data_IF_975557324655
#
_entry.id   IF_975557324655
#
_cell.length_a   1.000
_cell.length_b   1.000
_cell.length_c   1.000
_cell.angle_alpha   90.00
_cell.angle_beta   90.00
_cell.angle_gamma   90.00
#
_symmetry.space_group_name_H-M   'P 1'
#
loop_
_entity.id
_entity.type
_entity.pdbx_description
1 polymer ?
#
# COMPACT_ATOMS: atom_id res chain seq x y z
N UNK A 1 -10.63 9.41 1.83
CA UNK A 1 -11.53 8.45 2.35
C UNK A 1 -11.38 7.92 3.58
N UNK A 2 -11.31 8.43 4.96
CA UNK A 2 -11.02 7.65 6.13
C UNK A 2 -11.29 6.16 6.60
N UNK A 3 -11.00 5.24 6.90
CA UNK A 3 -11.92 4.52 7.44
C UNK A 3 -12.09 5.11 8.74
N UNK A 4 -13.69 4.78 9.14
CA UNK A 4 -13.99 4.49 10.57
C UNK A 4 -13.26 3.48 11.32
N UNK A 5 -13.28 3.51 12.65
CA UNK A 5 -13.25 2.59 13.51
C UNK A 5 -13.68 1.19 12.78
N UNK A 6 -15.43 1.28 13.22
CA UNK A 6 -16.09 0.46 12.97
C UNK A 6 -15.33 -0.60 11.74
N UNK A 7 -15.20 0.68 10.38
CA UNK A 7 -15.00 -0.70 9.44
C UNK A 7 -13.55 -1.18 9.83
N UNK A 8 -13.01 -0.45 10.43
CA UNK A 8 -11.14 -1.01 10.78
C UNK A 8 -11.57 -2.22 11.13
N UNK A 9 -12.48 -2.41 12.52
CA UNK A 9 -12.66 -4.10 12.95
C UNK A 9 -13.15 -4.42 12.12
N UNK A 10 -14.62 -4.42 11.60
CA UNK A 10 -14.89 -5.05 10.05
C UNK A 10 -14.09 -5.66 9.51
N UNK A 11 -13.16 -4.92 9.17
CA UNK A 11 -12.22 -5.77 8.04
C UNK A 11 -11.02 -6.47 9.22
N UNK A 12 -10.75 -6.46 9.97
CA UNK A 12 -10.01 -7.56 11.22
C UNK A 12 -10.85 -8.53 11.40
N UNK A 13 -11.63 -8.01 11.68
CA UNK A 13 -12.92 -9.46 12.13
C UNK A 13 -12.91 -10.59 10.28
N UNK A 14 -13.05 -9.79 9.66
CA UNK A 14 -13.37 -10.59 8.50
C UNK A 14 -11.71 -11.15 7.65
N UNK A 15 -10.95 -10.73 8.25
CA UNK A 15 -9.38 -11.26 7.83
C UNK A 15 -9.09 -12.72 7.77
N UNK A 16 -9.75 -13.20 8.03
CA UNK A 16 -9.42 -14.63 9.05
C UNK A 16 -10.27 -15.68 7.44
N UNK A 17 -10.81 -14.71 6.29
CA UNK A 17 -12.03 -15.39 5.55
C UNK A 17 -13.42 -16.49 5.92
N UNK A 18 -13.52 -16.24 7.12
CA UNK A 18 -14.73 -17.28 7.38
C UNK A 18 -16.10 -16.20 7.50
N UNK A 19 -17.25 -17.27 7.27
CA UNK A 19 -18.16 -16.53 7.28
C UNK A 19 -18.58 -15.83 8.97
N UNK A 20 -18.92 -14.32 9.00
CA UNK A 20 -19.37 -13.78 10.13
C UNK A 20 -21.20 -13.19 10.47
N UNK A 21 -21.81 -13.95 10.96
CA UNK A 21 -23.07 -13.40 10.77
C UNK A 21 -23.05 -11.89 11.14
N UNK A 22 -23.98 -11.04 10.32
CA UNK A 22 -24.53 -9.77 10.32
C UNK A 22 -24.75 -9.31 11.81
N UNK A 23 -25.43 -10.53 12.99
CA UNK A 23 -26.16 -10.33 14.11
C UNK A 23 -24.80 -10.29 14.90
N UNK A 24 -23.91 -11.03 14.75
CA UNK A 24 -22.61 -11.67 15.70
C UNK A 24 -21.90 -10.12 15.49
N UNK A 25 -21.93 -9.81 14.55
CA UNK A 25 -21.11 -8.82 14.26
C UNK A 25 -21.63 -7.41 14.96
N UNK A 26 -23.00 -7.20 14.89
CA UNK A 26 -23.51 -6.11 15.26
C UNK A 26 -23.20 -6.01 16.81
N UNK A 27 -23.08 -7.32 17.22
CA UNK A 27 -23.25 -7.30 19.08
C UNK A 27 -22.04 -6.62 18.97
N UNK A 28 -21.07 -7.60 18.73
CA UNK A 28 -19.22 -7.11 18.60
C UNK A 28 -19.02 -5.75 18.46
N UNK A 29 -19.54 -5.43 18.05
CA UNK A 29 -19.54 -3.55 17.30
C UNK A 29 -20.69 -2.77 17.99
N UNK A 30 -21.78 -2.80 18.76
CA UNK A 30 -22.68 -2.47 19.52
C UNK A 30 -23.33 -1.68 18.31
N UNK A 31 -23.95 -2.22 17.34
CA UNK A 31 -23.89 -1.55 16.30
C UNK A 31 -25.41 -2.74 15.52
N UNK A 32 -26.36 -1.83 14.75
CA UNK A 32 -27.35 -3.01 14.45
C UNK A 32 -27.04 -3.65 13.41
N UNK A 33 -27.91 -4.64 12.62
CA UNK A 33 -27.65 -5.65 11.74
C UNK A 33 -27.29 -4.96 10.38
N UNK A 34 -28.35 -3.94 10.59
CA UNK A 34 -28.80 -3.31 9.15
C UNK A 34 -27.63 -1.97 9.01
N UNK A 35 -27.23 -2.05 10.26
CA UNK A 35 -25.80 -0.29 10.14
C UNK A 35 -24.68 -1.72 9.85
N UNK A 36 -24.52 -3.05 10.28
CA UNK A 36 -23.69 -3.51 9.54
C UNK A 36 -23.53 -3.57 8.20
N UNK A 37 -24.70 -4.26 7.66
CA UNK A 37 -24.74 -3.98 5.89
C UNK A 37 -24.30 -2.61 5.25
N UNK A 38 -24.54 -1.50 5.66
CA UNK A 38 -24.32 -0.44 5.15
C UNK A 38 -22.86 -0.70 5.12
N UNK A 39 -22.36 -0.47 5.79
CA UNK A 39 -20.95 -0.88 6.13
C UNK A 39 -19.82 -1.89 5.35
N UNK A 40 -20.78 -3.10 5.01
CA UNK A 40 -20.07 -3.71 4.18
C UNK A 40 -20.32 -3.20 2.73
N UNK A 41 -21.23 -2.68 2.37
CA UNK A 41 -21.51 -1.71 1.11
C UNK A 41 -20.45 -1.11 0.83
N UNK A 42 -19.96 -0.10 1.67
CA UNK A 42 -18.97 1.26 1.89
C UNK A 42 -17.28 0.63 1.48
N UNK A 43 -17.22 -0.51 2.41
CA UNK A 43 -16.25 -1.79 2.10
C UNK A 43 -15.87 -2.54 0.79
N UNK A 44 -17.21 -2.82 0.10
CA UNK A 44 -16.91 -3.33 -1.21
C UNK A 44 -16.19 -2.02 -1.75
N UNK A 45 -17.04 -0.94 -2.19
CA UNK A 45 -16.77 0.41 -2.79
C UNK A 45 -15.15 0.59 -2.47
N UNK A 46 -14.55 0.24 -1.44
CA UNK A 46 -13.24 0.61 -1.29
C UNK A 46 -12.07 -0.78 -2.19
N UNK A 47 -12.57 -1.66 -2.54
CA UNK A 47 -12.57 -2.69 -3.49
C UNK A 47 -12.51 -4.42 -2.54
N UNK A 48 -12.51 -4.29 -1.43
CA UNK A 48 -12.79 -5.43 -0.54
C UNK A 48 -13.93 -6.57 -1.76
N UNK A 49 -12.99 -7.18 -1.76
CA UNK A 49 -14.07 -8.80 -2.51
C UNK A 49 -14.86 -9.28 -1.32
N UNK A 50 -16.03 -8.80 -0.71
CA UNK A 50 -16.86 -9.30 -0.21
C UNK A 50 -18.11 -10.61 -0.42
N UNK A 51 -18.06 -11.73 -0.15
CA UNK A 51 -19.29 -12.60 -0.34
C UNK A 51 -20.28 -12.01 0.65
N UNK A 52 -21.80 -12.32 0.47
CA UNK A 52 -22.72 -12.13 1.35
C UNK A 52 -23.69 -13.19 1.34
N UNK A 53 -23.95 -14.02 2.30
CA UNK A 53 -24.80 -15.68 1.89
C UNK A 53 -25.88 -15.11 2.90
N UNK A 54 -27.14 -15.35 2.13
CA UNK A 54 -28.71 -15.54 3.41
C UNK A 54 -28.30 -16.81 4.28
N UNK A 55 -28.15 -16.69 5.73
CA UNK A 55 -28.17 -17.16 6.72
C UNK A 55 -27.02 -17.49 7.38
N UNK A 56 -26.00 -17.28 6.69
CA UNK A 56 -24.52 -17.42 6.82
C UNK A 56 -23.65 -16.21 7.42
N UNK A 57 -23.78 -14.87 6.63
CA UNK A 57 -23.59 -13.71 6.34
C UNK A 57 -22.69 -13.30 5.52
N UNK A 58 -21.35 -12.35 6.20
CA UNK A 58 -20.15 -12.07 5.29
C UNK A 58 -18.90 -13.11 5.57
N UNK A 59 -18.20 -12.88 4.65
CA UNK A 59 -16.85 -12.69 4.49
C UNK A 59 -15.78 -12.46 3.66
N UNK A 60 -14.23 -12.58 3.32
CA UNK A 60 -13.86 -12.16 1.97
C UNK A 60 -13.50 -13.45 1.12
N UNK A 61 -13.24 -12.99 0.19
CA UNK A 61 -13.19 -14.22 -0.66
C UNK A 61 -11.83 -14.86 -0.45
N UNK A 62 -11.10 -14.36 0.05
CA UNK A 62 -9.76 -14.70 0.58
C UNK A 62 -9.15 -14.65 2.07
N UNK A 63 -8.40 -15.12 2.75
CA UNK A 63 -8.10 -14.60 4.02
C UNK A 63 -6.79 -13.16 3.92
N UNK A 64 -6.60 -12.60 4.54
CA UNK A 64 -6.30 -11.18 4.55
C UNK A 64 -5.07 -11.03 5.55
N UNK A 65 -4.16 -11.18 5.37
CA UNK A 65 -2.99 -10.71 6.02
C UNK A 65 -2.92 -8.96 6.13
N UNK A 66 -3.60 -8.30 7.16
CA UNK A 66 -2.94 -7.00 7.32
C UNK A 66 -1.56 -6.38 7.94
N UNK A 67 -0.84 -4.83 7.48
CA UNK A 67 0.22 -4.80 7.94
C UNK A 67 -0.09 -4.53 9.82
N UNK A 68 0.94 -5.07 10.20
CA UNK A 68 0.91 -4.76 11.62
C UNK A 68 2.84 -3.62 11.86
N UNK A 69 2.15 -2.88 12.06
CA UNK A 69 2.96 -1.52 12.58
C UNK A 69 4.29 -1.95 13.04
N UNK A 70 4.11 -2.35 14.29
CA UNK A 70 5.34 -3.24 15.62
C UNK A 70 6.25 -4.21 14.65
N UNK A 71 5.45 -5.02 13.93
CA UNK A 71 6.24 -6.13 12.94
C UNK A 71 7.15 -4.92 12.04
N UNK A 72 6.20 -4.30 11.45
CA UNK A 72 6.99 -3.69 10.09
C UNK A 72 7.96 -2.83 10.68
N UNK A 73 8.31 -2.00 11.51
CA UNK A 73 9.21 -1.60 12.17
C UNK A 73 9.88 -2.01 12.82
N UNK A 74 10.08 -3.46 13.24
CA UNK A 74 10.97 -4.08 13.70
C UNK A 74 11.68 -5.09 12.50
N UNK A 75 11.09 -4.72 11.14
CA UNK A 75 12.12 -5.19 10.08
C UNK A 75 12.73 -4.26 9.45
N UNK A 76 12.36 -2.87 9.98
CA UNK A 76 12.80 -1.82 9.08
C UNK A 76 13.89 -0.79 10.36
N UNK A 77 14.55 -1.19 11.61
CA UNK A 77 14.91 -0.66 12.58
C UNK A 77 15.51 0.96 12.56
N UNK A 78 15.78 0.63 11.16
CA UNK A 78 17.07 1.92 10.54
C UNK A 78 16.29 3.37 10.41
N UNK A 79 15.11 3.38 10.24
CA UNK A 79 14.11 4.47 9.67
C UNK A 79 12.89 3.87 10.15
N UNK A 80 12.03 5.21 10.16
CA UNK A 80 10.25 4.96 10.63
C UNK A 80 9.45 4.19 9.41
N UNK A 81 8.48 3.92 10.01
CA UNK A 81 7.88 3.13 9.28
C UNK A 81 6.04 3.41 9.48
N UNK A 82 5.61 4.23 8.49
CA UNK A 82 4.38 4.37 8.71
C UNK A 82 3.49 3.47 8.11
N UNK A 83 2.45 3.30 8.38
CA UNK A 83 1.47 1.97 7.72
C UNK A 83 0.02 2.90 8.18
N UNK A 84 -0.56 2.62 6.93
CA UNK A 84 -2.21 3.54 6.85
C UNK A 84 -2.83 1.93 5.98
N UNK A 85 -4.23 1.73 6.91
CA UNK A 85 -5.31 1.40 6.42
C UNK A 85 -5.53 1.94 4.72
N UNK A 86 -5.88 2.95 4.86
CA UNK A 86 -6.28 3.54 3.85
C UNK A 86 -5.55 5.54 3.85
N UNK A 87 -4.67 5.53 2.58
CA UNK A 87 -4.47 6.79 2.59
C UNK A 87 -5.05 7.14 1.21
N UNK A 88 -4.85 8.89 0.73
CA UNK A 88 -4.75 9.33 -0.34
C UNK A 88 -3.70 8.29 -1.37
N UNK A 89 -2.26 9.21 -0.98
CA UNK A 89 -1.20 8.50 -1.50
C UNK A 89 -0.29 8.20 -0.90
N UNK A 90 0.34 7.20 -0.37
CA UNK A 90 2.07 6.87 0.41
C UNK A 90 3.27 7.64 -0.65
N UNK A 91 3.21 7.81 -1.63
CA UNK A 91 4.28 9.25 -2.69
C UNK A 91 3.71 10.51 -1.79
N UNK A 92 2.56 10.74 -1.61
CA UNK A 92 2.04 12.34 -1.38
C UNK A 92 2.64 12.82 0.36
N UNK A 93 2.08 11.54 1.00
CA UNK A 93 2.65 11.60 2.59
C UNK A 93 3.67 11.80 2.87
N UNK A 94 4.69 11.40 1.73
CA UNK A 94 6.35 11.55 2.10
C UNK A 94 6.75 12.64 1.74
N UNK A 95 6.16 13.40 0.66
CA UNK A 95 6.71 14.52 -0.12
C UNK A 95 6.22 15.63 0.44
N UNK A 96 5.17 15.92 0.91
CA UNK A 96 4.94 17.14 1.91
C UNK A 96 5.19 17.22 3.13
N UNK A 97 6.28 15.76 3.32
CA UNK A 97 7.32 16.03 4.90
C UNK A 97 8.83 15.78 4.53
N UNK A 98 9.32 15.98 3.21
CA UNK A 98 10.46 15.86 2.60
C UNK A 98 11.44 16.80 3.40
N UNK A 99 11.41 17.77 4.13
CA UNK A 99 12.03 18.11 5.18
C UNK A 99 12.19 17.57 6.64
N UNK A 100 11.38 16.76 7.01
CA UNK A 100 11.23 16.41 8.20
C UNK A 100 11.67 15.03 8.11
N UNK A 101 11.77 13.86 7.09
CA UNK A 101 11.73 12.96 7.35
C UNK A 101 13.44 12.67 7.04
N UNK A 102 13.70 11.78 8.05
CA UNK A 102 15.19 10.88 7.84
C UNK A 102 15.15 9.66 6.47
N UNK A 103 16.04 9.77 5.99
CA UNK A 103 17.12 8.66 4.85
C UNK A 103 16.12 7.40 5.31
N UNK A 104 16.05 6.63 4.43
CA UNK A 104 14.95 5.19 4.24
C UNK A 104 13.46 5.36 5.05
N UNK A 105 13.10 6.26 6.00
CA UNK A 105 11.42 6.72 5.94
C UNK A 105 10.92 6.19 5.37
N UNK A 106 9.82 5.21 5.78
CA UNK A 106 9.11 4.37 4.33
C UNK A 106 7.33 4.92 5.03
N UNK A 107 6.36 4.69 4.20
CA UNK A 107 4.91 4.88 4.16
C UNK A 107 4.36 3.47 3.52
N UNK A 108 3.62 2.67 4.43
CA UNK A 108 2.69 1.88 3.31
C UNK A 108 0.98 1.64 3.49
N UNK A 109 0.42 1.65 2.58
CA UNK A 109 -0.89 1.36 2.93
C UNK A 109 -1.59 0.45 2.37
N UNK A 110 -2.45 -0.23 2.61
CA UNK A 110 -3.70 -1.14 2.26
C UNK A 110 -4.39 -1.11 0.95
N UNK A 111 -4.61 0.58 0.80
CA UNK A 111 -5.75 1.36 0.00
C UNK A 111 -4.92 2.34 -0.24
N UNK A 112 -5.04 3.32 -1.09
CA UNK A 112 -4.69 4.45 -1.83
C UNK A 112 -5.88 4.92 -2.83
N UNK A 113 -6.42 6.08 -2.48
CA UNK A 113 -7.33 6.33 -3.11
C UNK A 113 -7.31 7.50 -3.98
N UNK A 114 -5.95 7.81 -4.37
CA UNK A 114 -5.53 8.67 -5.28
C UNK A 114 -4.25 8.59 -5.34
N UNK A 115 -4.22 7.10 -5.87
CA UNK A 115 -2.82 6.69 -6.16
C UNK A 115 -2.04 7.32 -7.66
N UNK A 116 -1.16 7.31 -8.12
CA UNK A 116 -0.29 7.49 -9.23
C UNK A 116 0.32 7.08 -9.60
N UNK A 117 0.57 7.02 -10.81
CA UNK A 117 1.45 6.86 -11.83
C UNK A 117 2.47 7.72 -12.59
N UNK A 118 3.10 7.55 -13.29
CA UNK A 118 3.99 8.54 -14.12
C UNK A 118 3.41 9.30 -15.14
N UNK A 119 3.40 10.17 -15.50
CA UNK A 119 2.68 11.37 -15.74
C UNK A 119 1.13 11.55 -15.72
N UNK A 120 0.94 11.21 -14.25
CA UNK A 120 -0.61 11.66 -13.33
C UNK A 120 -1.44 10.41 -13.99
N UNK A 121 -0.92 8.99 -14.54
CA UNK A 121 -1.84 8.37 -14.41
C UNK A 121 -2.49 7.42 -13.22
N UNK A 122 -3.71 7.38 -13.10
CA UNK A 122 -4.17 7.36 -11.71
C UNK A 122 -4.14 5.49 -11.77
N UNK A 123 -3.21 5.06 -10.28
CA UNK A 123 -3.05 4.08 -9.85
C UNK A 123 -4.61 3.60 -9.22
N UNK A 124 -4.66 2.53 -9.44
CA UNK A 124 -5.80 1.79 -9.07
C UNK A 124 -5.01 0.71 -7.56
N UNK A 125 -5.88 1.02 -6.81
CA UNK A 125 -5.26 0.19 -5.89
C UNK A 125 -6.35 -0.46 -4.15
N UNK A 126 -7.33 -1.07 -4.55
CA UNK A 126 -7.87 -2.25 -4.11
C UNK A 126 -7.57 -2.31 -2.86
N UNK A 127 -8.40 -2.27 -2.19
CA UNK A 127 -7.92 -2.89 -0.46
C UNK A 127 -7.23 -3.71 -0.70
N UNK A 128 -5.98 -4.12 -0.03
CA UNK A 128 -5.23 -5.20 0.82
C UNK A 128 -5.03 -6.27 -0.62
N UNK A 129 -5.10 -5.86 -1.24
CA UNK A 129 -4.71 -6.55 -3.00
C UNK A 129 -3.21 -6.37 -3.72
N UNK A 130 -2.40 -5.63 -2.68
CA UNK A 130 -1.03 -4.74 -3.20
C UNK A 130 -0.55 -4.45 -1.82
N UNK A 131 0.91 -4.81 -2.44
CA UNK A 131 2.09 -4.52 -1.43
C UNK A 131 2.41 -2.52 -1.94
N UNK A 132 2.06 -1.58 -1.15
CA UNK A 132 2.18 -0.09 -1.54
C UNK A 132 2.99 0.19 -0.87
N UNK A 133 4.25 0.48 -1.13
CA UNK A 133 5.50 1.27 -0.61
C UNK A 133 5.88 2.39 -1.05
N UNK A 134 6.16 3.39 -0.45
CA UNK A 134 6.81 4.36 -0.55
C UNK A 134 7.95 4.63 0.73
N UNK A 135 9.35 5.03 -0.32
CA UNK A 135 10.47 5.09 0.69
C UNK A 135 11.10 6.75 0.38
N UNK A 136 11.11 7.53 1.43
CA UNK A 136 12.18 8.88 1.20
C UNK A 136 13.48 8.76 1.12
N UNK A 137 14.21 9.34 0.40
CA UNK A 137 15.65 9.35 0.26
C UNK A 137 16.13 10.56 -0.12
N UNK A 138 17.61 11.11 0.37
CA UNK A 138 17.85 12.22 0.18
C UNK A 138 19.37 11.93 -0.82
N UNK A 139 19.48 12.76 -1.89
CA UNK A 139 20.58 12.60 -2.80
C UNK A 139 21.45 13.98 -2.45
N UNK A 140 22.66 14.03 -1.99
CA UNK A 140 23.49 15.19 -1.94
C UNK A 140 24.54 15.36 -3.36
N UNK A 141 24.22 14.66 -4.66
CA UNK A 141 24.73 14.88 -5.56
C UNK A 141 23.74 15.68 -6.94
N UNK A 142 22.61 15.96 -5.71
CA UNK A 142 21.74 16.35 -6.77
C UNK A 142 20.55 15.70 -8.27
N UNK A 143 19.46 16.46 -8.39
CA UNK A 143 18.95 15.58 -9.24
C UNK A 143 19.10 14.55 -10.92
N UNK A 144 20.44 15.07 -11.17
CA UNK A 144 21.44 14.66 -12.41
C UNK A 144 21.72 13.51 -12.05
N UNK A 145 21.81 12.88 -10.65
CA UNK A 145 21.99 11.81 -9.92
C UNK A 145 21.41 10.66 -10.10
N UNK A 146 19.94 10.87 -9.95
CA UNK A 146 18.76 9.99 -9.95
C UNK A 146 18.16 9.61 -11.19
N UNK A 147 19.17 10.24 -12.61
CA UNK A 147 19.17 9.39 -13.68
C UNK A 147 19.40 8.13 -13.60
N UNK A 148 18.19 6.93 -13.75
CA UNK A 148 18.66 6.12 -14.03
C UNK A 148 18.00 4.70 -12.54
N UNK A 149 17.63 6.27 -11.56
CA UNK A 149 17.63 5.55 -10.16
C UNK A 149 16.40 4.06 -10.11
N UNK A 150 15.24 4.49 -10.71
CA UNK A 150 14.30 3.86 -11.14
C UNK A 150 14.57 2.12 -11.91
N UNK A 151 15.57 1.90 -12.58
CA UNK A 151 16.15 0.89 -12.68
C UNK A 151 17.11 -0.15 -11.37
N UNK A 152 17.80 0.80 -10.84
CA UNK A 152 18.43 0.47 -9.78
C UNK A 152 17.55 0.42 -8.27
N UNK A 153 16.37 0.65 -8.66
CA UNK A 153 15.61 0.44 -7.37
C UNK A 153 14.34 -0.98 -7.49
N UNK A 154 14.34 -1.13 -9.00
CA UNK A 154 13.43 -2.05 -10.38
C UNK A 154 14.55 -3.29 -9.13
N UNK A 155 16.53 -3.58 -10.27
CA UNK A 155 16.87 -4.66 -9.64
C UNK A 155 17.05 -5.16 -8.01
N UNK A 156 17.14 -4.15 -7.36
CA UNK A 156 16.55 -4.43 -5.59
C UNK A 156 15.15 -4.96 -5.49
N UNK A 157 14.08 -5.01 -6.06
CA UNK A 157 12.96 -5.30 -5.62
C UNK A 157 13.23 -6.83 -6.40
N UNK A 158 13.87 -6.79 -7.68
CA UNK A 158 14.13 -7.92 -8.20
C UNK A 158 14.65 -9.11 -7.21
N UNK A 159 16.11 -8.75 -6.86
CA UNK A 159 16.45 -9.39 -6.24
C UNK A 159 16.04 -10.05 -4.64
N UNK A 160 15.16 -8.81 -3.76
CA UNK A 160 14.20 -9.00 -2.67
C UNK A 160 13.48 -10.14 -3.26
N UNK A 161 12.48 -9.99 -4.28
CA UNK A 161 11.57 -11.22 -4.68
C UNK A 161 12.39 -12.78 -5.10
N UNK A 162 13.47 -12.58 -5.27
CA UNK A 162 13.97 -13.90 -5.83
C UNK A 162 14.68 -14.56 -4.57
N UNK A 163 15.30 -13.50 -3.89
CA UNK A 163 15.64 -14.22 -2.08
C UNK A 163 14.64 -14.81 -1.69
N UNK A 164 13.34 -14.29 -1.70
CA UNK A 164 12.02 -14.75 -1.15
C UNK A 164 11.54 -16.43 -2.07
N UNK A 165 11.76 -16.75 -3.28
CA UNK A 165 11.53 -18.21 -3.94
C UNK A 165 10.51 -17.38 -4.90
N UNK A 166 10.70 -16.07 -5.18
CA UNK A 166 9.84 -15.73 -6.48
C UNK A 166 10.78 -15.31 -7.71
N UNK A 167 11.47 -16.67 -8.61
CA UNK A 167 12.35 -16.12 -9.68
C UNK A 167 11.80 -16.01 -10.82
N UNK A 168 12.30 -15.02 -12.04
CA UNK A 168 11.40 -15.05 -13.46
C UNK A 168 11.08 -13.58 -13.05
N UNK A 169 11.26 -12.37 -12.56
CA UNK A 169 10.71 -11.15 -12.36
C UNK A 169 11.62 -10.47 -13.30
N UNK A 170 10.98 -9.59 -14.27
CA UNK A 170 12.03 -9.07 -15.37
C UNK A 170 11.65 -7.09 -15.34
N UNK A 171 12.74 -6.82 -15.30
CA UNK A 171 12.65 -5.44 -15.92
C UNK A 171 12.24 -4.87 -16.62
N UNK A 172 10.97 -4.10 -17.38
CA UNK A 172 11.17 -3.08 -18.73
C UNK A 172 10.90 -1.74 -18.45
N UNK A 173 11.83 -1.63 -18.79
CA UNK A 173 12.38 0.06 -19.11
C UNK A 173 11.37 0.84 -19.46
N UNK A 174 10.89 1.97 -18.35
CA UNK A 174 12.14 2.65 -17.82
C UNK A 174 11.74 2.46 -16.33
N UNK A 175 10.44 1.67 -16.09
CA UNK A 175 10.38 1.43 -14.35
C UNK A 175 9.26 0.56 -14.38
N UNK A 176 9.08 -0.90 -14.97
CA UNK A 176 8.06 -1.43 -14.83
C UNK A 176 8.99 -2.78 -14.37
N UNK A 177 8.08 -3.90 -14.03
CA UNK A 177 8.63 -4.99 -13.03
C UNK A 177 7.66 -6.18 -13.91
N UNK A 178 8.08 -6.93 -14.67
CA UNK A 178 6.82 -8.07 -15.20
C UNK A 178 7.00 -8.87 -14.91
N UNK A 179 5.74 -10.05 -14.35
CA UNK A 179 6.09 -11.80 -14.27
C UNK A 179 4.83 -12.50 -15.04
N UNK A 180 5.90 -13.06 -15.60
CA UNK A 180 4.78 -14.01 -16.32
C UNK A 180 4.24 -13.30 -17.83
N UNK A 181 4.42 -12.32 -18.00
CA UNK A 181 4.30 -11.41 -19.38
C UNK A 181 3.41 -10.16 -18.92
N UNK A 182 2.87 -10.12 -17.45
CA UNK A 182 2.07 -9.88 -16.98
C UNK A 182 2.59 -7.97 -16.36
N UNK A 183 2.19 -7.41 -15.67
CA UNK A 183 2.81 -5.90 -14.95
C UNK A 183 2.68 -6.57 -13.36
N UNK A 184 3.67 -6.45 -13.22
CA UNK A 184 3.82 -7.03 -11.29
C UNK A 184 3.89 -5.99 -10.47
N UNK A 185 4.57 -4.96 -10.82
CA UNK A 185 4.95 -3.39 -10.36
C UNK A 185 4.89 -2.54 -10.82
N UNK A 186 5.12 -1.02 -10.57
CA UNK A 186 5.28 -0.07 -11.14
C UNK A 186 6.29 1.01 -10.45
N UNK A 187 7.59 1.73 -10.52
CA UNK A 187 7.95 2.91 -9.70
C UNK A 187 7.83 3.79 -10.08
N UNK A 188 7.48 4.58 -9.59
CA UNK A 188 7.20 5.87 -9.68
C UNK A 188 8.47 6.61 -8.30
N UNK A 189 9.69 7.32 -8.91
CA UNK A 189 10.69 8.28 -8.31
C UNK A 189 9.98 9.82 -8.86
N UNK A 190 9.37 10.29 -7.47
CA UNK A 190 9.32 12.01 -7.61
C UNK A 190 10.54 12.62 -6.93
N UNK A 191 10.72 14.07 -7.71
CA UNK A 191 11.88 14.46 -6.98
C UNK A 191 11.43 16.04 -6.21
N UNK A 192 12.23 16.68 -5.31
CA UNK A 192 12.43 18.26 -5.24
C UNK A 192 13.12 18.41 -4.96
N UNK A 193 13.91 19.57 -5.18
CA UNK A 193 15.29 20.09 -4.99
C UNK A 193 15.63 21.25 -6.17
N UNK A 194 16.88 21.71 -6.11
CA UNK A 194 17.08 22.99 -7.23
C UNK A 194 18.75 22.07 -7.42
N UNK A 195 18.67 22.70 -9.03
CA UNK A 195 19.68 22.32 -9.57
C UNK A 195 21.17 22.52 -8.64
N UNK A 196 21.77 21.82 -8.59
CA UNK A 196 23.12 21.70 -7.86
C UNK A 196 23.31 21.31 -6.66
N UNK A 197 22.06 21.33 -5.91
CA UNK A 197 21.72 21.49 -4.46
C UNK A 197 21.41 19.55 -4.30
N UNK A 198 21.45 19.47 -2.73
CA UNK A 198 20.81 17.98 -2.36
C UNK A 198 19.31 18.13 -2.84
N UNK A 199 18.84 16.50 -3.53
CA UNK A 199 17.52 16.64 -3.86
C UNK A 199 17.14 15.40 -2.66
N UNK A 200 15.35 15.67 -2.64
CA UNK A 200 14.55 15.02 -2.30
C UNK A 200 14.10 13.77 -3.06
N UNK A 201 14.01 12.74 -2.65
CA UNK A 201 13.41 11.61 -3.51
C UNK A 201 12.31 10.79 -2.79
N UNK A 202 11.37 11.05 -3.28
CA UNK A 202 10.33 9.80 -3.01
C UNK A 202 10.07 8.91 -3.84
N UNK A 203 10.08 7.63 -3.34
CA UNK A 203 9.99 5.93 -3.90
C UNK A 203 8.99 5.45 -3.97
N UNK A 204 8.07 5.64 -4.84
CA UNK A 204 6.91 5.14 -4.61
C UNK A 204 6.65 3.25 -5.52
N UNK A 205 6.48 2.09 -4.86
CA UNK A 205 6.76 0.96 -5.52
C UNK A 205 4.91 0.29 -5.34
#
# INVERSE_FOLDING_TARGET
MTLTPIRQTLITLLSDGQFHSGEQLGEQLGISRAAVSKHMAALKELGLDLFSLTGKGYRLAVPMALYDQVQLQALAPMAPVHCFSVIDSTNQYLFERVNQLSAGESCLAECQTAGRGRRGKPWVSPFGCQLILSMYWRLEQGMAAAMGLSLAVGVAVVEALESLGYPGVELKWPNDLYYQGRKLAGILVEMSGSAGASCHLVIGI
#
